data_IF_892884782042
#
_entry.id   IF_892884782042
#
_cell.length_a   1.000
_cell.length_b   1.000
_cell.length_c   1.000
_cell.angle_alpha   90.00
_cell.angle_beta   90.00
_cell.angle_gamma   90.00
#
_symmetry.space_group_name_H-M   'P 1'
#
loop_
_entity.id
_entity.type
_entity.pdbx_description
1 polymer ?
#
# COMPACT_ATOMS: atom_id res chain seq x y z
N UNK A 1 22.71 27.33 -42.31
CA UNK A 1 23.77 26.83 -41.46
C UNK A 1 23.08 25.80 -40.99
N UNK A 2 22.58 24.12 -41.32
CA UNK A 2 22.58 22.99 -40.43
C UNK A 2 23.20 22.87 -39.41
N UNK A 3 22.36 23.13 -38.10
CA UNK A 3 23.00 22.81 -36.96
C UNK A 3 22.95 21.41 -37.18
N UNK A 4 24.70 20.68 -36.93
CA UNK A 4 24.67 19.26 -36.65
C UNK A 4 23.90 18.42 -35.62
N UNK A 5 22.99 17.71 -35.89
CA UNK A 5 22.28 16.96 -34.50
C UNK A 5 23.39 16.58 -34.31
N UNK A 6 23.66 16.88 -33.05
CA UNK A 6 24.58 16.07 -31.85
C UNK A 6 23.83 14.48 -31.66
N UNK A 7 24.60 13.40 -32.16
CA UNK A 7 23.92 12.17 -31.66
C UNK A 7 24.27 11.52 -30.60
N UNK A 8 23.24 11.88 -30.05
CA UNK A 8 22.87 11.46 -27.95
C UNK A 8 23.65 9.92 -28.41
N UNK A 9 24.57 9.35 -27.07
CA UNK A 9 24.91 8.06 -26.98
C UNK A 9 23.49 7.82 -26.58
N UNK A 10 22.79 6.68 -27.05
CA UNK A 10 21.98 5.54 -26.03
C UNK A 10 22.81 5.28 -25.05
N UNK A 11 22.18 4.94 -23.96
CA UNK A 11 22.40 4.64 -22.49
C UNK A 11 21.94 3.15 -23.30
N UNK A 12 22.94 1.99 -22.01
CA UNK A 12 22.76 0.70 -22.13
C UNK A 12 20.93 0.53 -21.24
N UNK A 13 20.73 1.17 -20.28
CA UNK A 13 19.53 0.82 -20.18
C UNK A 13 18.09 1.11 -20.92
N UNK A 14 18.29 2.66 -21.97
CA UNK A 14 17.53 2.59 -23.15
C UNK A 14 17.86 1.71 -24.43
N UNK A 15 18.66 1.12 -24.44
CA UNK A 15 18.64 0.11 -25.55
C UNK A 15 18.15 -2.03 -24.51
N UNK A 16 17.91 -1.44 -23.27
CA UNK A 16 17.36 -3.14 -22.41
C UNK A 16 16.14 -2.31 -22.49
N UNK A 17 15.18 -1.45 -22.39
CA UNK A 17 14.22 -0.75 -22.68
C UNK A 17 13.53 -1.41 -23.95
N UNK A 18 14.33 -0.77 -24.98
CA UNK A 18 13.69 -0.90 -26.79
C UNK A 18 13.87 -2.47 -26.85
N UNK A 19 14.66 -3.03 -26.50
CA UNK A 19 14.53 -4.88 -26.60
C UNK A 19 13.66 -5.51 -25.90
N UNK A 20 13.11 -4.61 -24.38
CA UNK A 20 12.14 -5.28 -23.74
C UNK A 20 10.82 -5.05 -24.33
N UNK A 21 10.55 -3.57 -24.96
CA UNK A 21 8.97 -3.47 -25.27
C UNK A 21 9.96 -1.96 -26.32
N UNK A 22 9.67 -2.42 -27.86
CA UNK A 22 10.40 -1.11 -28.75
C UNK A 22 8.79 0.01 -28.55
N UNK A 23 7.70 -0.40 -28.25
CA UNK A 23 6.50 0.56 -27.94
C UNK A 23 6.92 1.59 -26.63
N UNK A 24 7.62 1.18 -25.46
CA UNK A 24 7.64 1.32 -24.36
C UNK A 24 8.87 2.42 -24.61
N UNK A 25 9.66 1.95 -25.03
CA UNK A 25 11.60 2.53 -25.55
C UNK A 25 10.34 4.15 -26.43
N UNK A 26 10.16 3.65 -27.74
CA UNK A 26 8.96 4.72 -28.35
C UNK A 26 8.55 5.72 -27.77
N UNK A 27 7.30 5.62 -26.82
CA UNK A 27 6.78 5.98 -25.76
C UNK A 27 7.78 6.77 -24.97
N UNK A 28 9.17 6.31 -24.40
CA UNK A 28 10.11 7.08 -23.07
C UNK A 28 10.74 8.19 -23.91
N UNK A 29 11.39 7.60 -24.77
CA UNK A 29 12.34 8.85 -26.36
C UNK A 29 10.80 10.01 -26.61
N UNK A 30 10.06 9.49 -26.95
CA UNK A 30 8.59 10.64 -27.90
C UNK A 30 7.99 11.29 -26.34
N UNK A 31 7.73 10.55 -25.28
CA UNK A 31 7.28 10.98 -24.28
C UNK A 31 8.21 12.42 -23.19
N UNK A 32 9.49 12.08 -23.28
CA UNK A 32 10.21 12.86 -22.47
C UNK A 32 10.75 13.87 -23.21
N UNK A 33 10.82 13.92 -24.74
CA UNK A 33 11.27 14.90 -25.75
C UNK A 33 9.97 15.70 -26.23
N UNK A 34 8.67 15.02 -25.77
CA UNK A 34 7.52 15.97 -26.67
C UNK A 34 7.07 16.60 -25.22
N UNK A 35 6.51 17.97 -25.97
CA UNK A 35 5.34 19.24 -24.67
C UNK A 35 4.19 18.82 -24.84
N UNK A 36 4.21 16.94 -24.67
CA UNK A 36 2.57 16.97 -24.56
C UNK A 36 2.00 16.72 -23.46
N UNK A 37 0.78 17.34 -23.66
CA UNK A 37 -0.03 18.23 -22.80
C UNK A 37 -0.30 17.11 -21.96
N UNK A 38 -0.74 17.26 -20.31
CA UNK A 38 -1.53 16.62 -19.37
C UNK A 38 -2.54 16.81 -19.71
N UNK A 39 -3.23 15.54 -19.02
CA UNK A 39 -4.80 15.74 -18.83
C UNK A 39 -5.08 16.44 -17.66
N UNK A 40 -5.92 17.12 -17.43
CA UNK A 40 -6.71 17.85 -16.59
C UNK A 40 -7.47 16.57 -15.15
N UNK A 41 -7.93 15.60 -15.77
CA UNK A 41 -7.47 14.36 -14.70
C UNK A 41 -6.31 14.53 -14.27
N UNK A 42 -5.11 13.69 -14.57
CA UNK A 42 -3.72 13.64 -14.14
C UNK A 42 -3.58 14.38 -13.28
N UNK A 43 -3.61 15.79 -14.00
CA UNK A 43 -3.07 17.29 -13.25
C UNK A 43 -3.98 16.93 -11.51
N UNK A 44 -4.99 17.10 -12.00
CA UNK A 44 -5.82 17.42 -10.69
C UNK A 44 -5.25 16.15 -9.81
N UNK A 45 -5.13 14.94 -10.30
CA UNK A 45 -4.73 13.17 -8.69
C UNK A 45 -3.31 13.92 -8.31
N UNK A 46 -2.42 14.30 -9.12
CA UNK A 46 -1.08 14.94 -9.03
C UNK A 46 -0.84 16.02 -7.84
N UNK A 47 -1.67 16.81 -8.13
CA UNK A 47 -1.98 18.36 -7.17
C UNK A 47 -3.02 17.22 -5.79
N UNK A 48 -3.46 16.54 -5.81
CA UNK A 48 -4.20 15.84 -4.78
C UNK A 48 -3.35 15.40 -3.93
N UNK A 49 -2.72 14.64 -4.32
CA UNK A 49 -1.39 13.89 -3.55
C UNK A 49 -0.41 14.80 -2.44
N UNK A 50 -0.45 16.15 -3.18
CA UNK A 50 0.41 16.72 -2.27
C UNK A 50 -0.71 17.69 -1.32
N UNK A 51 -1.52 18.22 -2.24
CA UNK A 51 -2.84 18.37 -1.13
C UNK A 51 -3.23 17.80 0.27
N UNK A 52 -3.00 16.60 0.06
CA UNK A 52 -3.68 15.69 1.41
C UNK A 52 -2.10 16.07 2.34
N UNK A 53 -0.87 15.37 1.86
CA UNK A 53 0.01 16.35 2.83
C UNK A 53 -0.27 17.44 3.67
N UNK A 54 -0.73 18.59 2.95
CA UNK A 54 -0.76 19.65 3.73
C UNK A 54 -2.05 20.07 4.76
N UNK A 55 -2.43 18.99 5.30
CA UNK A 55 -3.60 18.82 6.30
C UNK A 55 -2.98 18.68 7.29
N UNK A 56 -1.78 18.15 8.17
CA UNK A 56 -0.63 18.01 8.51
C UNK A 56 0.56 19.23 8.72
N UNK A 57 0.69 18.85 10.04
CA UNK A 57 1.46 20.31 10.22
C UNK A 57 3.07 19.39 9.77
N UNK A 58 4.17 20.54 9.77
CA UNK A 58 5.43 20.38 9.16
C UNK A 58 5.87 18.99 10.20
N UNK A 59 5.71 19.25 11.28
CA UNK A 59 6.14 18.68 12.60
C UNK A 59 5.44 17.32 12.81
N UNK A 60 6.35 15.97 13.34
CA UNK A 60 5.82 14.73 12.81
C UNK A 60 5.26 14.06 14.34
N UNK A 61 5.42 14.84 15.76
CA UNK A 61 5.17 14.63 16.47
C UNK A 61 4.66 15.54 17.45
N UNK A 62 3.76 15.39 18.14
CA UNK A 62 2.61 16.87 18.70
C UNK A 62 2.64 16.49 20.12
N UNK A 63 2.18 17.68 20.68
CA UNK A 63 1.33 17.40 22.00
C UNK A 63 2.49 17.29 23.06
N UNK A 64 2.40 17.59 24.41
CA UNK A 64 3.18 17.66 25.39
C UNK A 64 3.65 15.90 25.70
N UNK A 65 2.78 14.83 25.18
CA UNK A 65 3.51 13.88 25.25
C UNK A 65 4.84 13.54 23.92
N UNK A 66 4.58 14.14 23.31
CA UNK A 66 5.48 13.79 21.99
C UNK A 66 4.72 12.92 20.87
N UNK A 67 3.62 12.52 20.91
CA UNK A 67 2.97 11.53 20.44
C UNK A 67 2.72 11.57 18.78
N UNK A 68 3.12 10.59 18.07
CA UNK A 68 3.10 10.65 16.18
C UNK A 68 1.42 10.85 16.32
N UNK A 69 1.47 11.65 15.23
CA UNK A 69 0.13 12.27 14.91
C UNK A 69 -0.55 11.04 14.06
N UNK A 70 -0.10 10.08 13.59
CA UNK A 70 -0.61 8.83 13.22
C UNK A 70 -1.01 7.51 13.94
N UNK A 71 -0.77 8.37 15.94
CA UNK A 71 -1.60 7.16 17.11
C UNK A 71 -2.81 7.74 17.06
N UNK A 72 -3.34 9.14 16.63
CA UNK A 72 -3.75 10.22 17.14
C UNK A 72 -5.22 10.01 16.48
N UNK A 73 -6.46 10.11 17.37
CA UNK A 73 -8.16 9.91 16.75
C UNK A 73 -8.49 10.96 16.84
N UNK A 74 -9.62 11.26 16.08
CA UNK A 74 -10.73 12.04 16.26
C UNK A 74 -10.35 13.34 16.56
N UNK A 75 -10.95 13.25 18.10
CA UNK A 75 -11.21 14.94 18.51
C UNK A 75 -9.52 15.00 19.54
N UNK A 76 -8.47 14.01 19.73
CA UNK A 76 -7.22 14.92 19.63
C UNK A 76 -6.50 14.55 18.37
N UNK A 77 -6.53 13.76 17.02
CA UNK A 77 -6.12 14.52 15.91
C UNK A 77 -6.23 15.60 15.61
N UNK A 78 -7.94 16.37 15.54
CA UNK A 78 -8.52 17.56 15.49
C UNK A 78 -7.36 18.58 16.12
N UNK A 79 -7.02 18.79 17.55
CA UNK A 79 -6.25 19.79 17.96
C UNK A 79 -4.80 20.26 17.25
N UNK A 80 -3.90 19.04 16.72
CA UNK A 80 -3.02 19.30 16.18
C UNK A 80 -2.89 19.21 14.71
N UNK A 81 -3.89 19.31 13.59
CA UNK A 81 -4.64 19.23 12.45
C UNK A 81 -4.17 20.79 11.94
N UNK A 82 -3.69 21.23 10.73
CA UNK A 82 -3.19 22.16 10.54
C UNK A 82 -4.58 23.31 10.21
N UNK A 83 -5.71 22.70 10.14
CA UNK A 83 -7.07 23.15 9.65
C UNK A 83 -7.80 22.87 10.39
N UNK A 84 -8.62 23.81 10.82
CA UNK A 84 -9.71 24.08 11.98
C UNK A 84 -10.88 23.08 11.77
N UNK A 85 -11.72 22.41 10.61
CA UNK A 85 -12.70 21.66 9.84
C UNK A 85 -12.16 21.07 8.72
N UNK A 86 -12.88 20.41 8.43
CA UNK A 86 -12.66 20.05 7.13
C UNK A 86 -13.25 20.43 5.54
N UNK A 87 -14.25 21.66 6.12
CA UNK A 87 -14.46 22.73 4.89
C UNK A 87 -13.37 24.15 4.95
N UNK A 88 -12.59 23.91 5.76
CA UNK A 88 -11.94 25.61 5.83
C UNK A 88 -10.42 24.43 5.04
N UNK A 89 -10.13 23.01 5.20
CA UNK A 89 -9.36 22.13 4.37
C UNK A 89 -9.23 22.29 2.94
N UNK A 90 -10.94 22.30 2.75
CA UNK A 90 -11.29 21.65 1.64
C UNK A 90 -11.53 23.37 0.96
N UNK A 91 -11.88 24.29 0.96
CA UNK A 91 -11.71 25.81 0.88
C UNK A 91 -10.35 25.94 0.47
N UNK A 92 -9.86 25.73 1.67
CA UNK A 92 -8.11 26.28 1.14
C UNK A 92 -7.71 25.77 0.15
N UNK A 93 -7.63 24.36 -0.30
CA UNK A 93 -7.23 23.28 -1.08
C UNK A 93 -7.59 24.24 -2.51
N UNK A 94 -9.03 24.55 -2.59
CA UNK A 94 -9.68 24.74 -3.49
C UNK A 94 -9.21 26.16 -4.33
N UNK A 95 -9.20 27.07 -3.68
CA UNK A 95 -8.42 28.41 -3.60
C UNK A 95 -7.14 27.71 -3.77
N UNK A 96 -6.24 27.19 -3.51
CA UNK A 96 -4.47 26.57 -3.75
C UNK A 96 -4.43 26.03 -5.13
N UNK A 97 -5.54 25.26 -5.43
CA UNK A 97 -5.66 25.27 -7.06
C UNK A 97 -6.16 26.09 -8.36
N UNK A 98 -6.67 26.96 -7.60
CA UNK A 98 -7.16 28.08 -8.70
C UNK A 98 -5.87 29.20 -8.88
N UNK A 99 -5.45 29.30 -7.60
CA UNK A 99 -4.41 30.04 -8.09
C UNK A 99 -3.16 29.11 -8.29
N UNK A 100 -2.84 27.78 -8.39
CA UNK A 100 -1.66 27.12 -8.68
C UNK A 100 -2.13 27.15 -10.81
N UNK A 101 -3.14 27.36 -10.84
CA UNK A 101 -3.95 26.65 -12.32
C UNK A 101 -3.75 28.47 -12.78
N UNK A 102 -4.22 29.69 -12.44
CA UNK A 102 -3.88 30.47 -13.18
C UNK A 102 -1.86 30.94 -12.88
N UNK A 103 -1.54 30.94 -11.97
CA UNK A 103 -0.14 31.14 -11.70
C UNK A 103 0.71 30.31 -12.55
N UNK A 104 0.43 29.39 -13.07
CA UNK A 104 1.34 28.50 -14.25
C UNK A 104 0.54 28.69 -15.28
N UNK A 105 0.19 29.21 -15.23
CA UNK A 105 -0.88 29.22 -17.07
C UNK A 105 -1.05 27.75 -17.28
N UNK A 106 -1.62 27.38 -16.51
CA UNK A 106 -2.23 26.05 -16.85
C UNK A 106 -1.38 24.59 -16.83
N UNK A 107 0.01 24.82 -16.29
CA UNK A 107 1.27 24.04 -16.53
C UNK A 107 1.60 23.31 -15.28
N UNK A 108 1.61 21.88 -15.20
CA UNK A 108 2.17 21.50 -14.13
C UNK A 108 3.80 20.54 -14.59
N UNK A 109 4.41 20.37 -13.97
CA UNK A 109 5.73 20.24 -13.92
C UNK A 109 6.91 20.63 -15.42
N UNK A 110 6.44 21.80 -15.81
CA UNK A 110 6.54 22.09 -17.08
C UNK A 110 5.79 21.71 -18.37
N UNK A 111 4.65 21.46 -18.38
CA UNK A 111 3.96 20.78 -19.10
C UNK A 111 1.97 21.27 -19.34
N UNK A 112 2.07 21.87 -20.11
CA UNK A 112 0.86 22.30 -20.21
C UNK A 112 -0.56 21.03 -19.96
N UNK A 113 -1.75 21.68 -19.49
CA UNK A 113 -3.13 20.71 -19.27
C UNK A 113 -3.55 21.02 -20.37
N UNK A 114 -4.01 19.56 -21.11
CA UNK A 114 -4.77 19.34 -21.20
C UNK A 114 -6.24 19.60 -20.87
N UNK A 115 -7.26 20.37 -21.38
CA UNK A 115 -8.50 20.39 -20.82
C UNK A 115 -9.32 19.77 -21.82
N UNK A 116 -10.40 19.40 -21.79
CA UNK A 116 -11.56 18.82 -21.94
C UNK A 116 -12.37 19.77 -22.63
N UNK A 117 -13.18 21.04 -21.55
CA UNK A 117 -13.49 22.11 -22.30
C UNK A 117 -12.78 22.82 -21.13
N UNK A 118 -13.32 24.45 -21.50
CA UNK A 118 -12.87 25.59 -20.93
C UNK A 118 -13.34 25.78 -19.60
N UNK A 119 -14.16 24.69 -18.86
CA UNK A 119 -14.41 25.46 -16.99
C UNK A 119 -14.19 24.06 -16.47
N UNK A 120 -13.33 23.10 -17.00
CA UNK A 120 -12.84 21.40 -16.52
C UNK A 120 -12.21 21.89 -15.26
N UNK A 121 -11.22 22.97 -15.15
CA UNK A 121 -10.43 23.49 -13.93
C UNK A 121 -11.69 23.82 -13.10
N UNK A 122 -12.54 24.51 -13.16
CA UNK A 122 -13.37 24.73 -12.16
C UNK A 122 -14.02 24.08 -11.45
N UNK A 123 -14.39 22.70 -12.40
CA UNK A 123 -15.07 21.43 -12.04
C UNK A 123 -14.18 21.03 -11.09
N UNK A 124 -12.60 20.57 -11.55
CA UNK A 124 -12.01 20.02 -10.83
C UNK A 124 -11.70 20.86 -9.55
N UNK A 125 -11.63 21.97 -9.71
CA UNK A 125 -11.48 23.07 -8.18
C UNK A 125 -12.61 21.95 -6.95
N UNK A 126 -14.02 22.21 -7.71
CA UNK A 126 -14.85 21.61 -6.82
C UNK A 126 -15.10 20.21 -6.44
N UNK A 127 -14.73 19.23 -7.37
CA UNK A 127 -14.07 17.91 -6.96
C UNK A 127 -13.03 18.02 -5.93
N UNK A 128 -11.62 18.77 -6.23
CA UNK A 128 -10.55 18.91 -4.81
C UNK A 128 -11.48 18.89 -3.74
N UNK A 129 -12.11 20.24 -3.71
CA UNK A 129 -12.82 20.48 -2.55
C UNK A 129 -13.04 19.31 -1.45
N UNK A 130 -14.36 18.87 -2.34
CA UNK A 130 -15.52 17.41 -2.03
C UNK A 130 -14.40 16.64 -1.78
N UNK A 131 -12.72 16.12 -2.38
CA UNK A 131 -12.02 15.02 -1.76
C UNK A 131 -11.43 15.25 -0.78
N UNK A 132 -10.99 16.73 -0.22
CA UNK A 132 -10.18 17.07 0.84
C UNK A 132 -11.28 17.05 1.87
N UNK A 133 -12.61 17.28 1.79
CA UNK A 133 -13.56 17.61 2.58
C UNK A 133 -13.56 16.29 3.34
N UNK A 134 -14.08 14.92 2.17
CA UNK A 134 -14.36 13.58 2.51
C UNK A 134 -12.90 12.53 3.14
N UNK A 135 -11.51 13.45 2.86
CA UNK A 135 -10.52 13.01 3.78
C UNK A 135 -10.61 13.43 4.94
N UNK A 136 -10.49 14.62 5.03
CA UNK A 136 -10.64 15.10 6.36
C UNK A 136 -11.56 14.74 7.31
N UNK A 137 -12.75 14.43 6.50
CA UNK A 137 -13.75 13.90 7.62
C UNK A 137 -13.05 12.06 7.51
N UNK A 138 -12.86 11.65 7.22
CA UNK A 138 -12.41 10.42 6.74
C UNK A 138 -11.92 9.92 8.24
N UNK A 139 -10.60 11.14 8.28
CA UNK A 139 -9.28 10.81 9.34
C UNK A 139 -10.29 11.30 10.51
N UNK A 140 -10.75 12.35 10.48
CA UNK A 140 -11.59 12.67 11.84
C UNK A 140 -12.44 11.51 12.30
N UNK A 141 -13.31 10.78 11.63
CA UNK A 141 -13.99 10.06 11.89
C UNK A 141 -13.28 8.75 12.15
N UNK A 142 -12.73 7.88 11.33
CA UNK A 142 -11.31 7.01 11.39
C UNK A 142 -10.27 7.06 12.40
N UNK A 143 -9.54 8.26 12.39
CA UNK A 143 -8.25 8.22 12.17
C UNK A 143 -7.34 8.16 10.85
N UNK A 144 -6.03 8.32 10.89
CA UNK A 144 -4.96 8.05 9.76
C UNK A 144 -4.44 6.94 10.17
N UNK A 145 -4.91 5.92 8.35
CA UNK A 145 -4.35 5.28 8.27
C UNK A 145 -3.44 4.61 8.99
N UNK A 146 -3.25 3.11 9.38
CA UNK A 146 -2.26 3.20 10.44
C UNK A 146 -1.26 2.91 9.78
N UNK A 147 -0.19 3.73 10.30
CA UNK A 147 1.38 3.45 9.85
C UNK A 147 2.00 2.90 11.11
N UNK A 148 1.47 3.09 12.13
CA UNK A 148 1.91 2.27 13.22
C UNK A 148 2.26 1.25 13.44
N UNK A 149 1.60 -0.10 12.77
CA UNK A 149 2.07 -1.27 12.33
C UNK A 149 3.05 -1.30 10.97
N UNK A 150 3.80 -0.56 10.52
CA UNK A 150 4.62 -0.92 9.23
C UNK A 150 5.75 -1.72 9.53
N UNK A 151 6.36 -1.44 10.83
CA UNK A 151 7.31 -2.24 11.08
C UNK A 151 7.10 -3.09 12.22
N UNK A 152 5.37 -3.11 13.19
CA UNK A 152 5.47 -4.08 14.58
C UNK A 152 5.29 -5.47 13.99
N UNK A 153 5.54 -6.35 14.57
CA UNK A 153 5.19 -7.83 14.50
C UNK A 153 3.72 -7.97 14.87
N UNK A 154 2.58 -8.56 14.25
CA UNK A 154 1.43 -8.65 14.71
C UNK A 154 1.27 -10.29 15.52
N UNK A 155 1.13 -10.08 16.57
CA UNK A 155 0.78 -11.32 17.37
C UNK A 155 -0.72 -11.98 17.45
N UNK A 156 -0.76 -13.15 17.54
CA UNK A 156 -2.05 -13.69 17.72
C UNK A 156 -2.52 -15.10 18.38
N UNK A 157 -3.31 -16.09 18.30
CA UNK A 157 -3.45 -16.97 19.39
C UNK A 157 -4.47 -17.64 18.27
N UNK A 158 -3.93 -18.83 18.25
CA UNK A 158 -4.78 -20.04 17.27
C UNK A 158 -4.36 -20.83 18.66
N UNK A 159 -5.87 -21.80 19.07
CA UNK A 159 -6.05 -22.73 20.30
C UNK A 159 -4.56 -21.91 21.03
N UNK A 160 -3.93 -23.00 21.83
CA UNK A 160 -2.86 -22.63 22.86
C UNK A 160 -1.75 -22.20 22.30
N UNK A 161 -1.51 -21.58 21.01
CA UNK A 161 -0.64 -21.67 20.02
C UNK A 161 -0.18 -20.23 19.62
N UNK A 162 0.94 -18.97 19.88
CA UNK A 162 1.29 -17.97 19.50
C UNK A 162 1.90 -17.78 18.17
N UNK A 163 1.38 -17.06 17.40
CA UNK A 163 2.14 -16.65 16.15
C UNK A 163 2.59 -15.56 15.60
N UNK A 164 3.26 -15.40 15.23
CA UNK A 164 3.96 -13.60 14.96
C UNK A 164 4.27 -13.53 13.35
N UNK A 165 3.21 -11.97 12.85
CA UNK A 165 3.29 -12.00 11.00
C UNK A 165 3.58 -10.93 11.33
N UNK A 166 4.81 -10.04 10.28
CA UNK A 166 4.81 -8.70 10.28
C UNK A 166 3.65 -7.93 9.46
N UNK A 167 3.60 -7.14 10.02
CA UNK A 167 2.41 -6.22 9.16
C UNK A 167 2.35 -5.91 7.88
N UNK A 168 3.15 -5.70 7.18
CA UNK A 168 3.84 -5.73 5.35
C UNK A 168 3.07 -6.70 5.01
N UNK A 169 3.32 -7.97 5.34
CA UNK A 169 2.49 -9.37 4.94
C UNK A 169 1.61 -9.39 4.76
N UNK A 170 0.41 -8.19 5.74
CA UNK A 170 -0.91 -8.70 5.81
C UNK A 170 -1.89 -6.84 5.31
N UNK A 171 -0.82 -6.13 5.10
CA UNK A 171 -1.41 -4.71 4.70
C UNK A 171 -1.39 -5.05 3.00
N UNK A 172 -1.21 -5.62 2.47
CA UNK A 172 -1.79 -5.66 0.60
C UNK A 172 -2.95 -6.11 0.43
N UNK A 173 -3.85 -6.45 1.71
CA UNK A 173 -5.32 -7.34 1.55
C UNK A 173 -5.35 -8.46 1.28
N UNK A 174 -6.28 -9.22 0.67
CA UNK A 174 -6.68 -10.16 0.52
C UNK A 174 -6.27 -10.76 -0.77
N UNK A 175 -5.78 -10.17 -1.40
CA UNK A 175 -5.46 -10.52 -2.72
C UNK A 175 -4.22 -10.41 -3.74
N UNK A 176 -3.40 -11.22 -4.11
CA UNK A 176 -2.40 -10.66 -5.20
C UNK A 176 -0.74 -10.75 -4.19
N UNK A 177 -0.25 -11.95 -4.04
CA UNK A 177 0.95 -11.69 -4.18
C UNK A 177 1.85 -12.27 -5.15
N UNK A 178 2.57 -10.91 -5.61
CA UNK A 178 3.04 -10.90 -6.05
C UNK A 178 4.61 -12.09 -6.26
N UNK A 179 4.23 -12.68 -6.76
CA UNK A 179 5.62 -14.15 -7.06
C UNK A 179 6.71 -13.70 -7.62
N UNK A 180 7.76 -13.46 -7.31
CA UNK A 180 9.11 -13.40 -7.67
C UNK A 180 9.47 -14.01 -8.41
N UNK A 181 10.45 -14.16 -9.04
CA UNK A 181 10.90 -15.28 -10.18
C UNK A 181 11.21 -16.58 -9.60
N UNK A 182 11.08 -17.53 -9.16
CA UNK A 182 10.64 -18.25 -8.50
C UNK A 182 9.87 -19.05 -8.70
N UNK A 183 9.63 -20.59 -9.63
CA UNK A 183 8.67 -20.99 -9.69
C UNK A 183 8.19 -21.76 -9.14
N UNK A 184 6.85 -21.74 -8.80
CA UNK A 184 5.81 -22.79 -7.95
C UNK A 184 5.22 -23.22 -8.55
N UNK A 185 4.61 -24.58 -8.52
CA UNK A 185 3.35 -25.30 -8.70
C UNK A 185 2.12 -24.99 -8.10
N UNK A 186 0.99 -25.58 -8.58
CA UNK A 186 -0.02 -25.54 -8.01
C UNK A 186 0.01 -26.51 -6.55
N UNK A 187 0.76 -27.36 -6.32
CA UNK A 187 0.74 -28.14 -5.49
C UNK A 187 1.82 -27.03 -4.16
N UNK A 188 2.50 -26.54 -4.68
CA UNK A 188 2.97 -25.81 -3.78
C UNK A 188 2.27 -24.52 -2.97
N UNK A 189 1.85 -23.70 -3.86
CA UNK A 189 0.44 -22.88 -4.05
C UNK A 189 -0.31 -23.43 -2.74
N UNK A 190 -0.92 -24.90 -3.20
CA UNK A 190 -2.57 -25.52 -2.23
C UNK A 190 -1.56 -25.77 -1.27
N UNK A 191 -0.05 -25.82 -0.86
CA UNK A 191 0.66 -26.14 0.46
C UNK A 191 1.15 -25.35 1.18
N UNK A 192 0.91 -23.86 1.01
CA UNK A 192 1.52 -22.52 1.07
C UNK A 192 0.54 -22.15 2.30
N UNK A 193 1.33 -22.25 3.68
CA UNK A 193 0.26 -22.21 5.10
C UNK A 193 0.55 -20.93 5.64
N UNK A 194 1.98 -20.25 5.04
CA UNK A 194 1.60 -18.47 4.84
C UNK A 194 0.98 -17.79 4.91
N UNK A 195 -0.03 -18.03 3.61
CA UNK A 195 -1.37 -17.24 3.40
C UNK A 195 -2.46 -17.56 3.99
N UNK A 196 -2.34 -18.72 4.77
CA UNK A 196 -3.34 -19.08 5.75
C UNK A 196 -2.94 -18.33 7.10
N UNK A 197 -1.99 -18.21 7.68
CA UNK A 197 -0.98 -17.65 8.24
C UNK A 197 -1.63 -16.17 8.32
N UNK A 198 -1.57 -15.58 7.62
CA UNK A 198 -1.58 -14.07 7.16
C UNK A 198 -3.03 -13.28 7.09
N UNK A 199 -3.84 -14.68 6.71
CA UNK A 199 -5.51 -14.30 6.78
C UNK A 199 -6.13 -14.20 8.13
N UNK A 200 -5.24 -15.48 8.97
CA UNK A 200 -5.62 -15.81 10.39
C UNK A 200 -5.16 -14.09 10.94
N UNK A 201 -4.14 -13.31 10.66
CA UNK A 201 -3.79 -12.39 11.34
C UNK A 201 -4.71 -10.78 10.96
N UNK A 202 -5.33 -11.17 9.38
CA UNK A 202 -5.64 -10.34 9.17
C UNK A 202 -6.81 -10.41 10.01
N UNK A 203 -7.79 -11.47 10.10
CA UNK A 203 -8.76 -11.61 10.74
C UNK A 203 -8.96 -11.13 12.30
N UNK A 204 -7.52 -11.23 12.91
CA UNK A 204 -7.40 -11.15 14.16
C UNK A 204 -7.02 -9.78 14.31
N UNK A 205 -6.52 -8.57 13.26
CA UNK A 205 -6.46 -7.33 13.55
C UNK A 205 -8.10 -6.59 13.41
N UNK A 206 -9.00 -6.92 12.23
CA UNK A 206 -10.53 -6.73 12.12
C UNK A 206 -11.12 -6.57 13.15
N UNK A 207 -10.66 -7.60 14.07
CA UNK A 207 -11.32 -8.13 15.23
C UNK A 207 -11.12 -7.39 16.39
N UNK A 208 -9.71 -7.53 16.63
CA UNK A 208 -9.23 -6.15 18.16
C UNK A 208 -8.67 -5.18 17.57
N UNK A 209 -8.46 -4.59 16.07
CA UNK A 209 -8.39 -3.03 15.88
C UNK A 209 -9.40 -1.77 14.94
N UNK A 210 -10.18 -1.26 15.57
CA UNK A 210 -11.52 -0.90 14.79
C UNK A 210 -10.95 0.10 13.79
N UNK A 211 -9.68 1.12 13.56
CA UNK A 211 -8.99 1.59 12.34
C UNK A 211 -8.75 0.38 11.16
N UNK A 212 -8.02 -0.81 11.86
CA UNK A 212 -7.90 -1.46 10.84
C UNK A 212 -9.17 -2.47 10.13
N UNK A 213 -10.11 -2.67 10.82
CA UNK A 213 -11.64 -2.96 10.57
C UNK A 213 -12.21 -1.58 9.42
N UNK A 214 -12.69 -0.90 9.73
CA UNK A 214 -13.17 0.18 9.20
C UNK A 214 -12.30 0.47 7.83
N UNK A 215 -11.01 0.93 7.73
CA UNK A 215 -9.94 0.69 6.65
C UNK A 215 -10.69 -0.25 5.63
N UNK A 216 -10.93 -1.75 6.27
CA UNK A 216 -11.17 -2.80 5.19
C UNK A 216 -12.54 -2.98 4.98
N UNK A 217 -13.58 -2.05 5.35
CA UNK A 217 -15.18 -1.98 5.38
C UNK A 217 -15.65 -3.32 5.99
N UNK A 218 -14.94 -3.61 7.13
CA UNK A 218 -15.93 -4.67 7.84
C UNK A 218 -16.43 -4.61 8.86
N UNK A 219 -17.83 -4.80 8.69
CA UNK A 219 -18.47 -4.68 9.98
C UNK A 219 -18.07 -5.18 11.05
N UNK A 220 -18.72 -4.84 12.47
CA UNK A 220 -17.95 -5.30 13.68
C UNK A 220 -18.54 -6.85 13.79
N UNK A 221 -19.62 -6.84 13.54
CA UNK A 221 -20.52 -8.13 13.92
C UNK A 221 -19.82 -9.22 12.74
N UNK A 222 -19.82 -8.83 11.56
CA UNK A 222 -18.94 -9.89 11.07
C UNK A 222 -17.54 -10.24 10.66
N UNK A 223 -16.47 -9.11 12.01
CA UNK A 223 -15.69 -9.51 12.46
C UNK A 223 -15.22 -10.47 13.37
N UNK A 224 -16.73 -10.17 14.33
CA UNK A 224 -16.46 -11.14 15.54
C UNK A 224 -17.16 -12.71 14.82
N UNK A 225 -18.08 -12.58 13.78
CA UNK A 225 -18.20 -14.16 13.40
C UNK A 225 -17.59 -14.76 12.68
N UNK A 226 -16.17 -14.50 13.00
CA UNK A 226 -14.75 -15.38 12.02
C UNK A 226 -14.15 -15.80 13.41
N UNK A 227 -15.12 -16.25 13.98
CA UNK A 227 -14.27 -17.01 15.56
C UNK A 227 -13.12 -17.77 15.30
N UNK A 228 -11.72 -17.24 15.75
CA UNK A 228 -10.88 -17.60 16.23
C UNK A 228 -10.63 -18.07 14.99
N UNK A 229 -10.94 -18.16 13.86
CA UNK A 229 -10.88 -18.57 12.27
C UNK A 229 -10.65 -17.79 11.33
N UNK A 230 -9.98 -18.04 9.67
CA UNK A 230 -10.22 -17.11 8.66
C UNK A 230 -11.10 -16.56 8.05
N UNK A 231 -11.54 -15.49 7.56
CA UNK A 231 -12.50 -15.02 6.81
C UNK A 231 -13.03 -15.81 5.66
N UNK A 232 -14.60 -16.30 5.78
CA UNK A 232 -15.05 -17.28 4.74
C UNK A 232 -14.38 -17.24 3.79
N UNK A 233 -13.86 -18.42 2.87
CA UNK A 233 -13.28 -19.12 1.83
C UNK A 233 -13.12 -17.96 1.07
N UNK A 234 -11.49 -17.56 1.07
CA UNK A 234 -10.82 -16.94 0.43
C UNK A 234 -10.20 -17.07 -0.69
N UNK A 235 -10.71 -16.66 -1.92
CA UNK A 235 -9.76 -17.21 -3.10
C UNK A 235 -9.02 -16.27 -3.54
N UNK A 236 -7.65 -16.46 -3.47
CA UNK A 236 -6.31 -16.17 -3.57
C UNK A 236 -5.77 -16.69 -4.85
N UNK A 237 -5.38 -15.23 -5.30
CA UNK A 237 -4.85 -15.27 -6.91
C UNK A 237 -3.28 -14.63 -6.98
N UNK A 238 -2.32 -15.98 -7.21
CA UNK A 238 -1.06 -15.14 -7.53
C UNK A 238 -0.44 -15.41 -9.22
N UNK A 239 0.07 -14.42 -9.04
CA UNK A 239 0.65 -13.70 -10.26
C UNK A 239 2.06 -14.58 -10.49
N UNK A 240 1.88 -15.27 -11.30
CA UNK A 240 3.76 -15.63 -12.03
C UNK A 240 4.13 -14.94 -13.20
N UNK A 241 5.22 -14.27 -12.15
CA UNK A 241 5.50 -13.33 -13.24
C UNK A 241 6.41 -14.34 -14.71
N UNK A 242 6.91 -15.32 -14.40
CA UNK A 242 8.02 -15.54 -15.60
C UNK A 242 7.20 -16.26 -16.63
N UNK A 243 5.67 -16.83 -16.02
CA UNK A 243 5.11 -17.41 -16.79
C UNK A 243 4.06 -16.33 -17.85
N UNK A 244 3.44 -15.28 -17.36
CA UNK A 244 2.32 -14.62 -17.58
C UNK A 244 0.95 -15.30 -16.76
N UNK A 245 1.12 -15.96 -16.37
CA UNK A 245 0.05 -16.89 -15.69
C UNK A 245 -0.44 -16.63 -14.42
N UNK A 246 -2.39 -16.74 -14.41
CA UNK A 246 -2.58 -16.75 -12.80
C UNK A 246 -3.01 -18.07 -12.53
N UNK A 247 -2.42 -18.56 -11.11
CA UNK A 247 -2.77 -19.31 -10.60
C UNK A 247 -3.99 -19.01 -8.99
N UNK A 248 -4.80 -20.03 -9.01
CA UNK A 248 -5.61 -19.45 -7.80
C UNK A 248 -5.79 -20.76 -6.73
N UNK A 249 -5.93 -20.16 -5.70
CA UNK A 249 -5.71 -21.56 -4.69
C UNK A 249 -7.11 -20.57 -3.54
N UNK A 250 -7.54 -21.94 -2.96
CA UNK A 250 -8.91 -21.22 -2.17
C UNK A 250 -8.34 -21.73 -0.62
N UNK A 251 -8.77 -21.02 0.99
CA UNK A 251 -8.64 -21.09 1.86
C UNK A 251 -9.77 -20.59 2.61
N UNK A 252 -9.83 -21.70 3.55
CA UNK A 252 -11.05 -21.93 4.66
C UNK A 252 -10.50 -22.26 5.70
N UNK A 253 -11.46 -22.37 6.91
CA UNK A 253 -10.97 -22.85 8.47
C UNK A 253 -10.54 -24.69 8.61
N UNK A 254 -10.57 -25.15 7.26
CA UNK A 254 -10.63 -26.45 6.76
C UNK A 254 -8.61 -26.42 6.98
N UNK A 255 -8.40 -25.40 6.52
CA UNK A 255 -6.65 -25.58 6.50
C UNK A 255 -6.19 -25.15 7.76
N UNK A 256 -6.74 -24.90 8.73
CA UNK A 256 -5.93 -24.18 9.91
C UNK A 256 -4.99 -25.12 10.84
N UNK A 257 -6.12 -26.60 10.57
CA UNK A 257 -5.15 -27.69 11.59
C UNK A 257 -4.09 -27.89 10.64
N UNK A 258 -4.06 -28.17 9.24
CA UNK A 258 -2.80 -28.55 8.32
C UNK A 258 -1.77 -27.43 8.86
N UNK A 259 -1.98 -26.18 8.53
CA UNK A 259 -0.97 -24.98 8.95
C UNK A 259 -0.29 -25.18 10.67
N UNK A 260 -1.32 -24.98 11.19
CA UNK A 260 -0.99 -25.61 12.40
C UNK A 260 0.56 -27.00 13.10
N UNK A 261 -0.31 -27.62 11.94
CA UNK A 261 1.16 -29.16 11.85
C UNK A 261 2.26 -28.85 11.47
N UNK A 262 2.54 -28.20 9.91
CA UNK A 262 2.85 -27.81 9.14
C UNK A 262 4.13 -27.24 10.15
N UNK A 263 3.43 -25.88 10.82
CA UNK A 263 4.41 -25.15 11.65
C UNK A 263 5.41 -26.07 12.88
N UNK A 264 4.52 -26.94 13.04
CA UNK A 264 5.16 -27.88 14.28
C UNK A 264 6.62 -28.74 14.00
N UNK A 265 6.31 -28.76 12.81
CA UNK A 265 6.98 -29.69 11.73
C UNK A 265 8.21 -29.00 11.84
N UNK A 266 8.30 -28.02 11.15
CA UNK A 266 9.38 -26.91 11.00
C UNK A 266 10.03 -26.62 11.95
N UNK A 267 9.60 -25.98 13.29
CA UNK A 267 9.41 -25.84 14.81
C UNK A 267 10.53 -26.96 15.27
N UNK A 268 9.91 -28.18 15.19
CA UNK A 268 10.48 -29.41 15.75
C UNK A 268 12.30 -29.53 14.91
N UNK A 269 12.09 -29.39 13.67
CA UNK A 269 13.48 -29.27 12.48
C UNK A 269 14.62 -28.06 12.88
N UNK A 270 13.90 -27.21 13.02
CA UNK A 270 14.88 -26.24 13.24
C UNK A 270 15.82 -26.40 15.01
N UNK A 271 15.03 -26.93 15.70
CA UNK A 271 15.13 -27.14 17.14
C UNK A 271 16.34 -28.17 16.67
N UNK A 272 16.19 -29.33 16.29
CA UNK A 272 16.76 -30.38 15.85
C UNK A 272 18.56 -29.60 14.97
N UNK A 273 17.68 -28.91 14.46
CA UNK A 273 19.32 -28.53 13.46
C UNK A 273 20.34 -27.32 14.54
N UNK A 274 19.20 -26.50 15.25
CA UNK A 274 20.50 -25.88 15.98
C UNK A 274 21.10 -26.80 17.42
N UNK A 275 20.49 -27.69 17.71
CA UNK A 275 20.81 -28.51 18.80
C UNK A 275 22.40 -29.21 18.13
N UNK A 276 22.13 -29.65 16.64
CA UNK A 276 23.33 -30.47 15.74
C UNK A 276 24.40 -29.49 15.84
N UNK A 277 23.97 -28.17 15.41
CA UNK A 277 25.27 -26.90 15.17
C UNK A 277 25.71 -26.85 16.61
N UNK A 278 25.35 -27.00 17.85
CA UNK A 278 25.48 -26.43 19.25
C UNK A 278 26.56 -27.50 19.66
N UNK A 279 26.40 -29.10 18.83
CA UNK A 279 27.06 -30.36 19.26
C UNK A 279 28.41 -30.19 18.59
N UNK A 280 28.01 -29.89 17.60
CA UNK A 280 29.19 -30.07 16.27
C UNK A 280 30.40 -28.74 16.94
N UNK A 281 30.04 -27.60 16.94
CA UNK A 281 30.57 -26.32 17.85
C UNK A 281 31.28 -27.00 19.08
N UNK A 282 30.86 -27.73 19.55
CA UNK A 282 31.46 -28.09 21.03
C UNK A 282 32.24 -29.24 20.90
N UNK A 283 32.31 -29.78 19.98
CA UNK A 283 34.14 -30.84 19.35
C UNK A 283 34.34 -30.51 18.79
N UNK A 284 34.82 -29.16 17.96
CA UNK A 284 35.68 -28.44 17.64
C UNK A 284 36.54 -27.53 18.66
N UNK A 285 36.37 -27.52 19.71
CA UNK A 285 36.56 -26.71 20.65
C UNK A 285 37.33 -27.78 21.73
N UNK A 286 37.29 -28.95 21.55
CA UNK A 286 38.02 -29.82 22.34
C UNK A 286 39.37 -30.34 21.51
#
# INVERSE_FOLDING_TARGET
MAKYNQVQAISAGKLRTFHTCPYAYFLDEQIREANIPITGFSAKHYWLQNAFRKLFPGERHVGHELADIEDLRGEELAKHLKYHSADAFGNAMKGLWQRYIIDQEGTVHDRQIAWLYNEQWWKAAAEIRAACVNYCNFLLDEGPPILAFRDKDVAFHYGDKKFVVRFDAIRRGLVVCEQGTKQRTQKDLDSDWTATLQLLAFSTLARSEEAYRIKWGVELAVAESWREGICPEVKLRYYNLSRGEITETRRSNDDLPEMSGTVEDIQVRIKKAVQRKAQQEKRCCL
#
